data_IF_480376071768
#
_entry.id   IF_480376071768
#
_cell.length_a   1.000
_cell.length_b   1.000
_cell.length_c   1.000
_cell.angle_alpha   90.00
_cell.angle_beta   90.00
_cell.angle_gamma   90.00
#
_symmetry.space_group_name_H-M   'P 1'
#
loop_
_entity.id
_entity.type
_entity.pdbx_description
1 polymer ?
#
# COMPACT_ATOMS: atom_id res chain seq x y z
N UNK A 1 -74.97 -79.99 5.10
CA UNK A 1 -76.26 -80.68 5.43
C UNK A 1 -76.95 -80.34 7.04
N UNK A 2 -77.20 -80.36 7.94
CA UNK A 2 -78.74 -79.09 7.36
C UNK A 2 -78.51 -78.02 8.51
N UNK A 3 -78.59 -76.86 7.67
CA UNK A 3 -78.69 -75.44 8.48
C UNK A 3 -77.97 -73.94 7.79
N UNK A 4 -77.25 -73.92 6.62
CA UNK A 4 -77.27 -72.87 5.92
C UNK A 4 -77.84 -73.07 4.73
N UNK A 5 -79.05 -72.66 4.57
CA UNK A 5 -79.80 -73.12 3.37
C UNK A 5 -78.70 -71.81 2.02
N UNK A 6 -77.42 -71.98 1.52
CA UNK A 6 -76.65 -71.16 0.38
C UNK A 6 -76.65 -72.36 -0.27
N UNK A 7 -77.10 -71.71 -1.71
CA UNK A 7 -76.89 -73.07 -2.91
C UNK A 7 -75.90 -72.91 -3.18
N UNK A 8 -75.25 -74.00 -3.71
CA UNK A 8 -73.89 -73.95 -3.93
C UNK A 8 -73.05 -73.37 -4.93
N UNK A 9 -73.71 -72.16 -5.76
CA UNK A 9 -73.08 -71.33 -6.63
C UNK A 9 -72.55 -70.38 -5.93
N UNK A 10 -73.31 -69.81 -5.08
CA UNK A 10 -72.78 -68.51 -4.11
C UNK A 10 -71.04 -68.88 -3.21
N UNK A 11 -71.58 -70.22 -2.63
CA UNK A 11 -70.42 -70.95 -1.84
C UNK A 11 -69.16 -70.85 -2.71
N UNK A 12 -69.07 -71.58 -4.20
CA UNK A 12 -67.89 -71.53 -4.97
C UNK A 12 -67.69 -70.13 -5.76
N UNK A 13 -68.56 -68.73 -5.53
CA UNK A 13 -68.15 -67.83 -6.20
C UNK A 13 -67.12 -66.80 -4.98
N UNK A 14 -68.04 -67.02 -3.54
CA UNK A 14 -67.54 -66.43 -2.52
C UNK A 14 -65.55 -67.02 -1.84
N UNK A 15 -65.62 -68.56 -2.33
CA UNK A 15 -64.92 -69.39 -2.15
C UNK A 15 -63.95 -69.20 -3.50
N UNK A 16 -63.94 -68.26 -4.13
CA UNK A 16 -62.90 -67.83 -5.62
C UNK A 16 -62.60 -66.50 -5.11
N UNK A 17 -63.07 -65.55 -4.57
CA UNK A 17 -63.18 -64.31 -4.60
C UNK A 17 -62.30 -64.15 -3.21
N UNK A 18 -62.49 -64.86 -2.39
CA UNK A 18 -61.80 -64.70 -1.17
C UNK A 18 -60.09 -65.20 -1.33
N UNK A 19 -60.01 -66.95 -2.88
CA UNK A 19 -58.76 -67.31 -3.11
C UNK A 19 -58.22 -66.12 -3.98
N UNK A 20 -58.55 -65.70 -4.55
CA UNK A 20 -58.58 -64.26 -5.36
C UNK A 20 -58.06 -63.02 -4.76
N UNK A 21 -58.23 -62.91 -3.50
CA UNK A 21 -58.17 -62.00 -2.17
C UNK A 21 -56.61 -62.69 -1.56
N UNK A 22 -56.93 -63.53 -1.26
CA UNK A 22 -55.73 -64.48 -0.87
C UNK A 22 -54.31 -64.52 -1.30
N UNK A 23 -55.01 -64.29 -2.76
CA UNK A 23 -53.73 -64.58 -3.88
C UNK A 23 -52.44 -62.94 -4.15
N UNK A 24 -53.85 -61.87 -3.85
CA UNK A 24 -53.12 -60.68 -4.03
C UNK A 24 -52.17 -60.72 -2.69
N UNK A 25 -50.72 -60.39 -3.43
CA UNK A 25 -49.62 -60.37 -1.79
C UNK A 25 -49.99 -59.66 -1.04
N UNK A 26 -50.00 -59.41 0.31
CA UNK A 26 -49.86 -57.21 0.97
C UNK A 26 -49.18 -56.73 -0.35
N UNK A 27 -49.38 -55.93 -0.74
CA UNK A 27 -48.80 -54.61 -1.28
C UNK A 27 -47.87 -54.16 -0.17
N UNK A 28 -46.52 -54.08 -0.27
CA UNK A 28 -45.99 -53.81 1.07
C UNK A 28 -46.57 -52.09 1.27
N UNK A 29 -46.91 -51.55 2.07
CA UNK A 29 -46.97 -50.31 2.37
C UNK A 29 -45.43 -49.48 1.94
N UNK A 30 -45.52 -48.95 0.98
CA UNK A 30 -43.70 -48.44 0.91
C UNK A 30 -43.27 -48.20 2.22
N UNK A 31 -42.28 -48.99 2.57
CA UNK A 31 -41.36 -48.35 3.48
C UNK A 31 -41.07 -46.60 3.34
N UNK A 32 -41.35 -45.97 3.84
CA UNK A 32 -40.92 -44.68 3.98
C UNK A 32 -40.68 -44.17 5.07
N UNK A 33 -39.61 -45.21 5.39
CA UNK A 33 -38.64 -44.81 7.27
C UNK A 33 -37.35 -44.66 6.25
N UNK A 34 -36.98 -45.45 5.42
CA UNK A 34 -35.51 -45.70 5.36
C UNK A 34 -34.16 -44.54 4.43
N UNK A 35 -35.57 -43.67 4.07
CA UNK A 35 -35.42 -42.31 2.86
C UNK A 35 -35.18 -41.08 4.37
N UNK A 36 -36.27 -41.24 5.20
CA UNK A 36 -36.41 -39.91 5.97
C UNK A 36 -35.22 -40.10 6.79
N UNK A 37 -34.71 -41.64 7.57
CA UNK A 37 -33.53 -41.21 8.44
C UNK A 37 -32.89 -40.86 8.17
N UNK A 38 -32.40 -41.79 6.62
CA UNK A 38 -31.35 -41.07 5.87
C UNK A 38 -30.85 -39.44 5.44
N UNK A 39 -32.06 -39.15 5.35
CA UNK A 39 -32.00 -37.54 5.42
C UNK A 39 -31.76 -37.11 6.92
N UNK A 40 -32.61 -37.26 7.81
CA UNK A 40 -32.08 -36.78 9.12
C UNK A 40 -31.14 -36.99 9.57
N UNK A 41 -30.49 -38.56 9.05
CA UNK A 41 -28.66 -38.58 9.85
C UNK A 41 -27.89 -37.19 8.67
N UNK A 42 -28.52 -37.31 7.46
CA UNK A 42 -27.11 -36.23 6.95
C UNK A 42 -27.51 -35.11 7.37
N UNK A 43 -28.86 -34.55 7.85
CA UNK A 43 -28.68 -32.96 8.35
C UNK A 43 -28.22 -32.74 10.12
N UNK A 44 -28.31 -34.12 10.82
CA UNK A 44 -27.38 -34.32 11.77
C UNK A 44 -26.19 -34.47 11.73
N UNK A 45 -25.47 -35.05 10.83
CA UNK A 45 -24.15 -34.46 10.50
C UNK A 45 -23.33 -33.14 9.77
N UNK A 46 -24.77 -32.68 9.11
CA UNK A 46 -24.14 -31.27 8.62
C UNK A 46 -24.51 -30.02 9.80
N UNK A 47 -25.47 -30.17 10.70
CA UNK A 47 -25.83 -29.91 11.99
C UNK A 47 -24.32 -29.37 12.57
N UNK A 48 -23.79 -31.21 12.87
CA UNK A 48 -22.50 -30.65 13.88
C UNK A 48 -21.22 -30.61 13.02
N UNK A 49 -20.74 -30.37 11.79
CA UNK A 49 -19.88 -30.25 11.04
C UNK A 49 -20.19 -28.61 11.49
N UNK A 50 -21.79 -28.14 11.28
CA UNK A 50 -21.57 -26.75 11.31
C UNK A 50 -21.14 -26.07 12.75
N UNK A 51 -21.75 -26.97 13.32
CA UNK A 51 -21.41 -26.59 14.82
C UNK A 51 -19.58 -26.57 15.23
N UNK A 52 -19.13 -27.47 14.64
CA UNK A 52 -17.59 -27.24 14.91
C UNK A 52 -16.66 -26.08 13.72
N UNK A 53 -17.27 -25.76 13.07
CA UNK A 53 -17.02 -25.01 11.79
C UNK A 53 -17.42 -23.43 13.03
N UNK A 54 -18.44 -23.35 13.51
CA UNK A 54 -18.86 -22.22 13.81
C UNK A 54 -18.34 -21.91 15.89
N UNK A 55 -17.71 -22.72 16.24
CA UNK A 55 -16.92 -22.86 17.09
C UNK A 55 -15.37 -22.41 17.03
N UNK A 56 -14.91 -23.39 16.10
CA UNK A 56 -13.75 -22.64 15.48
C UNK A 56 -13.33 -21.11 14.85
N UNK A 57 -14.53 -20.93 14.00
CA UNK A 57 -14.91 -18.84 13.50
C UNK A 57 -14.66 -18.64 14.85
N UNK A 58 -15.56 -18.85 16.09
CA UNK A 58 -15.71 -18.13 17.08
C UNK A 58 -14.32 -18.12 17.96
N UNK A 59 -13.65 -19.13 18.12
CA UNK A 59 -12.43 -18.92 18.64
C UNK A 59 -11.41 -18.12 17.86
N UNK A 60 -11.54 -18.24 16.80
CA UNK A 60 -10.53 -17.62 15.77
C UNK A 60 -10.59 -16.15 15.42
N UNK A 61 -11.89 -15.22 15.72
CA UNK A 61 -12.62 -14.12 16.04
C UNK A 61 -12.32 -13.62 17.46
N UNK A 62 -12.41 -14.38 18.54
CA UNK A 62 -12.04 -14.15 19.70
C UNK A 62 -10.58 -13.82 20.03
N UNK A 63 -9.48 -14.19 19.06
CA UNK A 63 -8.25 -14.22 19.42
C UNK A 63 -7.97 -12.85 18.91
N UNK A 64 -8.31 -12.40 17.21
CA UNK A 64 -8.16 -12.11 16.73
C UNK A 64 -8.82 -10.83 17.09
N UNK A 65 -9.39 -10.43 17.83
CA UNK A 65 -10.42 -9.27 18.75
C UNK A 65 -9.12 -9.13 19.87
N UNK A 66 -8.78 -9.37 20.21
CA UNK A 66 -7.30 -9.68 21.36
C UNK A 66 -6.72 -8.87 21.24
N UNK A 67 -6.01 -9.33 19.84
CA UNK A 67 -4.70 -9.06 19.29
C UNK A 67 -4.96 -7.65 18.34
N UNK A 68 -6.11 -7.42 18.11
CA UNK A 68 -6.42 -5.94 17.54
C UNK A 68 -6.46 -5.16 18.40
N UNK A 69 -7.26 -5.74 19.45
CA UNK A 69 -6.99 -4.97 20.73
C UNK A 69 -5.56 -4.35 21.54
N UNK A 70 -4.74 -5.48 21.69
CA UNK A 70 -3.55 -5.37 22.06
C UNK A 70 -2.59 -4.48 21.19
N UNK A 71 -2.49 -4.69 19.80
CA UNK A 71 -1.74 -3.78 19.03
C UNK A 71 -2.67 -2.07 19.34
N UNK A 72 -3.80 -1.71 19.38
CA UNK A 72 -4.51 -0.82 19.81
C UNK A 72 -3.60 0.02 20.94
N UNK A 73 -3.30 -0.68 22.12
CA UNK A 73 -3.35 -0.98 23.28
C UNK A 73 -1.51 -0.26 23.05
N UNK A 74 -0.60 -1.28 22.71
CA UNK A 74 0.73 -1.44 21.99
C UNK A 74 0.79 0.23 21.28
N UNK A 75 -0.11 0.21 20.60
CA UNK A 75 0.19 1.76 19.29
C UNK A 75 0.28 3.07 20.26
N UNK A 76 -0.44 2.88 21.19
CA UNK A 76 -1.86 4.17 22.16
C UNK A 76 -0.43 4.07 23.15
N UNK A 77 0.48 3.29 23.40
CA UNK A 77 1.15 3.42 24.56
C UNK A 77 2.53 3.30 23.54
N UNK A 78 3.09 3.35 22.42
CA UNK A 78 4.01 3.66 21.76
C UNK A 78 4.08 4.74 21.46
N UNK A 79 2.32 5.60 21.19
CA UNK A 79 2.33 7.06 21.15
C UNK A 79 3.07 8.04 22.29
N UNK A 80 2.47 7.19 23.39
CA UNK A 80 2.90 8.00 24.94
C UNK A 80 3.78 8.00 24.96
N UNK A 81 5.12 7.44 24.63
CA UNK A 81 6.02 7.23 24.96
C UNK A 81 7.30 7.37 23.86
N UNK A 82 6.51 7.46 22.97
CA UNK A 82 7.27 7.66 21.18
C UNK A 82 8.30 9.35 21.71
N UNK A 83 9.85 9.00 21.29
CA UNK A 83 10.14 10.16 21.32
C UNK A 83 9.95 10.74 20.85
N UNK A 84 9.80 12.94 20.58
CA UNK A 84 9.63 13.19 19.81
C UNK A 84 10.75 13.70 19.11
N UNK A 85 10.11 13.76 17.68
CA UNK A 85 10.89 13.71 16.83
C UNK A 85 11.76 15.15 17.15
N UNK A 86 12.96 15.50 17.04
CA UNK A 86 13.26 16.94 17.42
C UNK A 86 12.31 17.96 17.17
N UNK A 87 12.60 19.28 17.95
CA UNK A 87 11.72 20.53 17.65
C UNK A 87 12.44 20.90 16.12
N UNK A 88 11.06 21.67 15.72
CA UNK A 88 10.78 21.77 14.20
C UNK A 88 12.45 22.70 14.36
N UNK A 89 12.77 22.93 13.09
CA UNK A 89 13.30 24.69 13.36
C UNK A 89 12.70 25.36 12.80
N UNK A 90 12.51 26.31 14.13
CA UNK A 90 11.44 26.92 15.09
C UNK A 90 10.59 27.69 13.61
N UNK A 91 8.98 27.54 14.01
CA UNK A 91 8.01 28.50 13.17
C UNK A 91 9.21 29.48 12.16
N UNK A 92 9.04 28.79 10.85
CA UNK A 92 9.34 29.96 9.63
C UNK A 92 8.39 30.89 9.58
N UNK A 93 8.77 32.21 9.58
CA UNK A 93 7.44 33.22 9.48
C UNK A 93 6.98 33.10 8.18
N UNK A 94 6.05 32.46 7.52
CA UNK A 94 5.49 32.41 6.58
C UNK A 94 5.20 33.80 5.89
N UNK A 95 5.70 34.17 4.73
CA UNK A 95 6.07 35.44 4.67
C UNK A 95 4.57 35.52 4.11
N UNK A 96 3.95 37.16 4.28
CA UNK A 96 2.50 37.11 4.06
C UNK A 96 2.45 37.48 2.77
N UNK A 97 1.36 36.82 1.83
CA UNK A 97 1.33 36.55 0.72
C UNK A 97 1.04 37.91 0.09
N UNK A 98 2.31 38.15 -0.91
CA UNK A 98 2.11 39.18 -2.01
C UNK A 98 0.82 39.43 -2.73
N UNK A 99 0.59 40.59 -2.33
CA UNK A 99 -0.97 41.40 -3.38
C UNK A 99 -0.56 41.53 -4.94
N UNK A 100 -1.37 40.59 -5.89
CA UNK A 100 -1.03 40.60 -7.08
C UNK A 100 -0.61 39.47 -7.86
N UNK A 101 -0.46 38.33 -6.68
CA UNK A 101 0.74 37.35 -7.45
C UNK A 101 -0.22 36.28 -7.21
N UNK A 102 -0.31 35.08 -8.00
CA UNK A 102 -1.16 34.18 -8.18
C UNK A 102 -0.26 32.85 -7.49
N UNK A 103 -0.75 32.49 -6.22
CA UNK A 103 -0.43 31.45 -5.06
C UNK A 103 -0.18 30.09 -5.89
N UNK A 104 1.12 29.31 -5.84
CA UNK A 104 1.10 28.14 -6.46
C UNK A 104 1.50 27.04 -5.48
N UNK A 105 1.08 26.00 -6.04
CA UNK A 105 1.93 24.76 -4.53
C UNK A 105 2.91 23.88 -5.30
N UNK A 106 3.40 22.71 -4.79
CA UNK A 106 4.63 22.38 -4.97
C UNK A 106 3.82 21.00 -4.72
N UNK A 107 4.53 19.51 -5.10
CA UNK A 107 4.21 18.13 -5.42
C UNK A 107 5.48 17.79 -5.13
N UNK A 108 6.27 17.18 -4.31
CA UNK A 108 7.06 16.20 -4.06
C UNK A 108 6.72 14.65 -4.15
N UNK A 109 7.28 13.77 -4.96
CA UNK A 109 7.45 12.52 -4.97
C UNK A 109 8.95 12.00 -3.98
N UNK A 110 7.91 11.45 -3.36
CA UNK A 110 9.23 10.74 -2.16
C UNK A 110 8.90 9.02 -2.60
N UNK A 111 9.34 8.47 -2.87
CA UNK A 111 9.46 6.59 -3.35
C UNK A 111 10.95 5.58 -3.40
N UNK A 112 10.85 4.35 -2.99
CA UNK A 112 12.00 4.06 -3.14
C UNK A 112 13.23 4.31 -2.42
N UNK A 113 13.16 4.98 -1.35
CA UNK A 113 13.77 5.00 -0.42
C UNK A 113 14.94 3.81 0.09
N UNK A 114 14.24 2.61 0.31
CA UNK A 114 14.81 1.18 0.50
C UNK A 114 15.72 1.47 1.67
N UNK A 115 15.39 1.67 2.43
CA UNK A 115 16.12 2.00 3.89
C UNK A 115 16.12 0.77 4.06
N UNK A 116 17.87 0.40 4.70
CA UNK A 116 18.15 -1.17 4.85
C UNK A 116 18.84 -1.49 3.77
N UNK A 117 18.88 -0.94 2.67
CA UNK A 117 19.40 -1.67 1.48
C UNK A 117 21.27 -1.70 1.72
N UNK A 118 22.10 -2.33 1.39
CA UNK A 118 23.39 -2.11 1.14
C UNK A 118 23.49 -2.60 -0.30
N UNK A 119 24.20 -1.75 -1.11
CA UNK A 119 24.82 -2.13 -2.62
C UNK A 119 26.11 -1.84 -2.53
N UNK A 120 27.15 -2.95 -2.47
CA UNK A 120 28.63 -2.85 -2.69
C UNK A 120 28.74 -2.33 -4.05
N UNK A 121 29.71 -1.49 -4.01
CA UNK A 121 30.18 -0.94 -5.16
C UNK A 121 31.51 -2.09 -6.30
N UNK A 122 32.01 -2.90 -5.24
CA UNK A 122 32.55 -4.28 -6.04
C UNK A 122 31.78 -5.41 -6.68
N UNK A 123 30.41 -5.60 -6.19
CA UNK A 123 29.75 -6.11 -6.69
C UNK A 123 28.64 -5.79 -7.95
N UNK A 124 29.23 -4.19 -8.31
CA UNK A 124 28.18 -3.61 -9.39
C UNK A 124 28.92 -3.12 -10.20
N UNK A 125 30.80 -3.58 -10.37
CA UNK A 125 31.49 -2.72 -11.32
C UNK A 125 31.63 -1.40 -11.07
N UNK A 126 31.68 -0.82 -9.64
CA UNK A 126 31.60 0.25 -9.49
C UNK A 126 30.26 1.15 -9.03
N UNK A 127 29.39 0.92 -9.39
CA UNK A 127 28.40 1.45 -9.98
C UNK A 127 27.18 1.78 -8.31
N UNK A 128 26.13 2.81 -8.32
CA UNK A 128 25.11 2.66 -7.37
C UNK A 128 25.16 2.19 -5.67
N UNK A 129 27.00 2.37 -5.35
CA UNK A 129 26.92 2.31 -3.63
C UNK A 129 26.12 3.22 -2.88
N UNK A 130 25.39 1.80 -2.21
CA UNK A 130 24.00 2.31 -1.21
C UNK A 130 24.49 2.26 0.17
N UNK A 131 23.91 2.64 1.14
CA UNK A 131 24.47 2.51 2.70
C UNK A 131 22.90 3.26 3.33
N UNK A 132 23.44 2.81 4.37
CA UNK A 132 22.39 4.13 5.63
C UNK A 132 23.30 5.30 5.47
N UNK A 133 24.16 5.56 5.38
CA UNK A 133 25.05 7.05 5.09
C UNK A 133 24.72 7.77 4.08
N UNK A 134 24.88 6.77 2.96
CA UNK A 134 24.10 7.51 1.64
C UNK A 134 22.81 8.14 1.75
N UNK A 135 21.95 7.03 2.38
CA UNK A 135 20.27 7.54 2.46
C UNK A 135 20.70 8.41 3.13
N UNK A 136 20.85 8.95 4.80
CA UNK A 136 21.22 9.93 5.29
C UNK A 136 20.91 11.58 4.16
N UNK A 137 22.52 11.08 3.85
CA UNK A 137 23.16 12.02 2.58
C UNK A 137 22.32 12.58 1.92
N UNK A 138 21.73 11.38 1.23
CA UNK A 138 20.82 12.08 0.28
C UNK A 138 19.57 12.59 0.86
N UNK A 139 18.84 12.27 1.80
CA UNK A 139 17.72 12.84 2.63
C UNK A 139 17.94 14.71 2.94
N UNK A 140 19.36 14.30 3.16
CA UNK A 140 19.80 15.60 3.49
C UNK A 140 20.04 16.66 2.40
N UNK A 141 20.16 16.27 1.29
CA UNK A 141 20.88 17.18 0.29
C UNK A 141 19.24 17.22 -0.95
N UNK A 142 18.13 16.27 -0.56
CA UNK A 142 17.06 16.52 -0.71
C UNK A 142 15.96 17.48 0.11
N UNK A 143 16.31 17.41 1.04
CA UNK A 143 15.61 18.69 2.05
C UNK A 143 16.74 19.64 1.43
N UNK A 144 17.44 20.30 1.55
CA UNK A 144 18.04 21.36 0.91
C UNK A 144 18.10 21.67 -0.39
N UNK A 145 17.46 20.85 -1.36
CA UNK A 145 16.95 21.33 -2.46
C UNK A 145 15.49 21.35 -2.83
N UNK A 146 14.94 20.61 -1.93
CA UNK A 146 13.15 21.69 -1.75
C UNK A 146 12.94 22.60 -0.99
N UNK A 147 13.95 22.89 0.28
CA UNK A 147 13.67 24.05 0.43
C UNK A 147 14.12 25.18 -0.19
N UNK A 148 15.56 24.88 -1.12
CA UNK A 148 16.42 26.19 -2.09
C UNK A 148 14.76 26.19 -2.82
N UNK A 149 14.16 25.47 -3.14
CA UNK A 149 13.09 25.59 -4.33
C UNK A 149 11.80 26.49 -3.66
N UNK A 150 11.31 26.18 -2.48
CA UNK A 150 10.32 26.73 -2.05
C UNK A 150 11.09 28.46 -1.73
N UNK A 151 11.81 28.51 -1.27
CA UNK A 151 12.61 29.72 -1.16
C UNK A 151 12.68 30.83 -1.95
N UNK A 152 13.55 30.24 -2.74
CA UNK A 152 14.94 31.01 -4.02
C UNK A 152 14.01 30.86 -5.24
N UNK A 153 13.68 29.57 -5.44
CA UNK A 153 13.34 29.52 -7.21
C UNK A 153 11.75 30.00 -7.98
N UNK A 154 11.04 30.89 -6.78
CA UNK A 154 9.75 30.98 -7.10
C UNK A 154 9.69 32.45 -6.60
N UNK A 155 9.41 33.22 -8.12
CA UNK A 155 8.75 35.15 -7.36
C UNK A 155 7.58 34.51 -6.65
N UNK A 156 6.44 33.65 -7.32
CA UNK A 156 4.95 33.32 -6.79
C UNK A 156 5.32 32.71 -5.23
N UNK A 157 3.91 33.39 -4.40
CA UNK A 157 4.05 32.74 -3.30
C UNK A 157 3.80 31.38 -3.14
N UNK A 158 4.42 30.25 -2.48
CA UNK A 158 4.20 28.98 -2.14
C UNK A 158 3.01 28.79 -0.85
N UNK A 159 1.76 28.39 -1.74
CA UNK A 159 0.10 28.08 -0.81
C UNK A 159 0.20 26.87 0.33
N UNK A 160 1.05 25.54 -0.14
CA UNK A 160 1.09 24.65 0.01
C UNK A 160 2.31 23.45 -0.36
N UNK A 161 2.96 22.89 0.34
CA UNK A 161 3.55 21.43 -0.36
C UNK A 161 3.08 20.23 0.12
N UNK A 162 2.52 19.55 -0.92
CA UNK A 162 2.14 18.01 -1.18
C UNK A 162 3.21 17.04 -1.28
N UNK A 163 3.20 16.38 -0.14
CA UNK A 163 4.44 15.17 0.06
C UNK A 163 3.64 13.73 -0.07
N UNK A 164 3.88 13.17 -1.60
CA UNK A 164 3.19 12.01 -1.78
C UNK A 164 4.41 11.01 -1.64
N UNK A 165 4.17 10.16 -0.38
CA UNK A 165 4.87 8.98 -0.53
C UNK A 165 3.99 7.77 -0.92
N UNK A 166 5.01 7.36 -2.40
CA UNK A 166 4.81 6.20 -3.04
C UNK A 166 5.30 4.81 -2.43
N UNK A 167 5.70 4.67 -1.80
CA UNK A 167 5.95 2.96 -1.35
C UNK A 167 7.58 2.91 -1.15
N UNK A 168 7.85 1.82 -0.62
CA UNK A 168 9.25 1.05 -0.47
C UNK A 168 9.76 2.45 0.24
N UNK A 169 9.71 2.42 1.11
CA UNK A 169 10.77 3.43 2.40
C UNK A 169 11.44 2.85 2.90
N UNK A 170 11.19 1.61 3.53
CA UNK A 170 11.84 0.67 3.91
C UNK A 170 12.12 -0.45 2.69
N UNK A 171 13.41 -1.06 2.83
CA UNK A 171 13.72 -2.26 2.03
C UNK A 171 13.00 -3.35 2.07
N UNK A 172 12.50 -4.02 3.54
CA UNK A 172 12.07 -5.35 3.76
C UNK A 172 12.85 -6.26 4.34
N UNK A 173 11.86 -7.53 3.80
CA UNK A 173 12.42 -8.74 4.13
C UNK A 173 12.20 -9.61 3.09
N UNK A 174 12.17 -9.25 1.70
CA UNK A 174 12.41 -9.84 0.42
C UNK A 174 13.14 -10.84 -0.12
N UNK A 175 14.52 -10.52 0.41
CA UNK A 175 15.70 -11.80 0.51
C UNK A 175 15.76 -12.83 1.53
N UNK A 176 14.90 -13.96 0.89
CA UNK A 176 14.76 -15.01 1.46
C UNK A 176 16.28 -16.00 1.53
N UNK A 177 16.98 -15.12 1.39
CA UNK A 177 18.00 -16.02 1.66
C UNK A 177 19.75 -15.51 3.38
N UNK A 178 19.13 -14.38 3.43
CA UNK A 178 19.88 -13.81 4.62
C UNK A 178 19.60 -12.74 5.69
N UNK A 179 18.95 -12.82 6.50
CA UNK A 179 18.55 -12.33 7.35
C UNK A 179 19.83 -12.62 8.45
N UNK A 180 20.73 -13.24 8.48
CA UNK A 180 22.13 -13.67 9.08
C UNK A 180 22.99 -12.29 8.21
N UNK A 181 22.61 -12.01 7.20
CA UNK A 181 23.81 -10.77 6.89
C UNK A 181 23.13 -9.66 5.91
N UNK A 182 21.90 -9.40 6.95
CA UNK A 182 21.44 -7.96 6.97
C UNK A 182 21.99 -6.94 7.86
N UNK A 183 23.29 -6.16 7.44
CA UNK A 183 23.49 -5.30 8.65
C UNK A 183 22.51 -4.24 9.46
N UNK A 184 21.43 -4.38 8.54
CA UNK A 184 20.35 -3.46 9.47
C UNK A 184 18.95 -3.88 9.71
N UNK A 185 18.93 -4.84 10.66
CA UNK A 185 17.45 -5.64 10.94
C UNK A 185 16.29 -4.54 10.71
N UNK A 186 14.92 -5.69 10.46
CA UNK A 186 13.75 -4.67 9.91
C UNK A 186 13.32 -3.72 10.79
N UNK A 187 13.60 -3.75 12.12
CA UNK A 187 13.36 -2.64 13.40
C UNK A 187 13.83 -1.35 13.17
N UNK A 188 15.33 -1.67 12.99
CA UNK A 188 16.19 -0.62 12.36
C UNK A 188 15.32 0.46 11.21
N UNK A 189 15.64 -0.61 10.28
CA UNK A 189 15.02 0.19 8.85
C UNK A 189 13.48 0.80 9.32
N UNK A 190 12.26 0.41 10.22
CA UNK A 190 11.96 1.47 10.29
C UNK A 190 11.91 2.33 11.67
N UNK A 191 12.78 2.28 11.86
CA UNK A 191 12.91 3.58 13.40
C UNK A 191 13.96 4.54 12.06
N UNK A 192 14.84 3.92 11.64
CA UNK A 192 15.36 4.83 10.99
C UNK A 192 14.93 5.94 10.18
N UNK A 193 14.04 5.02 9.39
CA UNK A 193 12.70 5.71 8.35
C UNK A 193 11.91 6.57 8.59
N UNK A 194 11.12 6.22 10.08
CA UNK A 194 10.39 7.01 11.16
C UNK A 194 11.04 8.68 10.98
N UNK A 195 12.09 7.88 12.26
CA UNK A 195 12.44 9.58 12.45
C UNK A 195 13.32 10.27 11.35
N UNK A 196 13.73 9.56 10.49
CA UNK A 196 15.05 10.50 9.41
C UNK A 196 13.33 11.56 8.80
N UNK A 197 12.54 10.62 7.98
CA UNK A 197 11.41 11.30 7.22
C UNK A 197 10.62 12.50 8.20
N UNK A 198 10.42 11.75 9.67
CA UNK A 198 10.09 12.65 10.24
C UNK A 198 11.16 14.07 10.52
N UNK A 199 11.58 14.44 10.62
CA UNK A 199 12.62 15.66 10.65
C UNK A 199 12.51 16.18 9.49
N UNK A 200 12.61 15.71 8.22
CA UNK A 200 12.96 16.06 6.46
C UNK A 200 11.35 16.68 6.48
N UNK A 201 10.43 16.23 6.76
CA UNK A 201 8.75 16.71 6.82
C UNK A 201 8.81 18.04 8.12
N UNK A 202 9.41 17.82 8.82
CA UNK A 202 9.44 19.31 10.42
C UNK A 202 10.08 20.08 9.57
N UNK A 203 11.40 20.03 9.19
CA UNK A 203 12.13 20.90 8.66
C UNK A 203 11.41 21.43 7.23
N UNK A 204 10.87 20.71 6.61
CA UNK A 204 10.10 21.84 5.20
C UNK A 204 8.83 21.96 5.81
N UNK A 205 8.28 21.83 7.33
CA UNK A 205 7.16 22.23 7.48
C UNK A 205 6.96 23.81 7.86
N UNK A 206 8.25 24.40 8.45
CA UNK A 206 9.01 25.65 8.79
C UNK A 206 8.74 26.31 7.75
N UNK A 207 8.79 25.86 6.48
CA UNK A 207 8.69 26.75 4.84
C UNK A 207 7.57 27.34 4.23
N UNK A 208 6.57 26.40 4.83
CA UNK A 208 5.67 26.78 3.54
C UNK A 208 3.87 26.88 4.65
N UNK A 209 3.16 27.14 4.76
CA UNK A 209 1.27 27.25 5.25
C UNK A 209 1.35 25.75 5.59
N UNK A 210 1.06 25.24 4.95
CA UNK A 210 0.87 23.82 4.96
C UNK A 210 1.55 22.67 4.37
N UNK A 211 1.35 21.98 4.79
CA UNK A 211 2.33 20.23 4.26
C UNK A 211 0.75 19.27 4.16
N UNK A 212 0.58 19.03 2.79
CA UNK A 212 -0.39 17.46 2.75
C UNK A 212 0.50 16.20 2.54
N UNK A 213 0.37 15.28 3.66
CA UNK A 213 1.01 14.02 3.01
C UNK A 213 0.18 12.78 2.64
N UNK A 214 0.06 12.39 1.30
CA UNK A 214 -0.36 11.14 0.99
C UNK A 214 0.31 9.97 1.06
N UNK A 215 -0.53 8.83 1.27
CA UNK A 215 0.51 7.51 1.42
C UNK A 215 0.11 6.71 1.01
N UNK A 216 1.20 6.04 -0.27
CA UNK A 216 0.83 4.44 -1.18
C UNK A 216 1.71 3.60 -0.46
N UNK A 217 1.60 2.55 -0.09
CA UNK A 217 2.16 1.36 -0.27
C UNK A 217 3.09 0.74 -1.64
N UNK A 218 4.19 0.05 -1.18
CA UNK A 218 5.08 -0.68 -2.46
C UNK A 218 5.30 -2.22 -1.73
N UNK A 219 5.89 -2.29 -2.65
CA UNK A 219 5.52 -3.87 -2.60
C UNK A 219 7.04 -4.66 -2.00
N UNK A 220 8.03 -3.81 -1.42
CA UNK A 220 9.40 -4.89 -0.73
C UNK A 220 9.02 -4.81 0.58
N UNK A 221 8.28 -3.70 1.47
CA UNK A 221 7.58 -4.02 2.78
C UNK A 221 6.82 -4.77 2.94
N UNK A 222 6.52 -5.87 1.98
CA UNK A 222 5.27 -6.57 2.08
C UNK A 222 5.40 -7.61 3.17
N UNK A 223 4.66 -8.24 4.03
CA UNK A 223 4.97 -9.48 4.69
C UNK A 223 6.02 -10.41 4.32
N UNK A 224 6.66 -11.03 5.21
CA UNK A 224 7.34 -12.21 4.20
C UNK A 224 7.00 -13.44 3.64
N UNK A 225 5.92 -13.78 4.45
CA UNK A 225 4.83 -14.80 3.79
C UNK A 225 4.35 -14.88 2.33
N UNK A 226 3.96 -13.32 1.99
CA UNK A 226 3.97 -12.86 0.88
C UNK A 226 4.43 -12.81 -0.74
N UNK A 227 4.23 -13.92 -1.73
CA UNK A 227 4.81 -13.89 -3.02
C UNK A 227 4.86 -12.74 -3.43
N UNK A 228 3.84 -11.84 -3.59
CA UNK A 228 2.90 -10.55 -4.47
C UNK A 228 2.22 -9.83 -3.65
N UNK A 229 2.24 -9.09 -3.28
CA UNK A 229 0.84 -7.33 -3.43
C UNK A 229 -0.14 -8.31 -3.19
N UNK A 230 -0.94 -8.57 -1.65
CA UNK A 230 -2.69 -8.90 -1.60
C UNK A 230 -3.37 -7.65 -2.26
N UNK A 231 -4.45 -8.05 -3.19
CA UNK A 231 -5.41 -7.21 -3.39
C UNK A 231 -6.42 -6.90 -2.62
N UNK A 232 -6.62 -7.37 -1.95
CA UNK A 232 -7.43 -6.65 -0.59
C UNK A 232 -6.10 -6.25 0.84
N UNK A 233 -6.54 -5.35 0.87
CA UNK A 233 -5.67 -4.92 2.13
C UNK A 233 -4.11 -4.69 2.02
N UNK A 234 -4.30 -4.20 0.80
CA UNK A 234 -2.70 -3.95 0.15
C UNK A 234 -2.10 -2.68 0.98
N UNK A 235 -2.57 -1.90 1.77
CA UNK A 235 -2.01 -1.22 2.91
C UNK A 235 -1.58 -1.98 4.01
N UNK A 236 -2.31 -3.23 4.60
CA UNK A 236 -1.33 -4.11 5.20
C UNK A 236 -0.21 -4.61 5.18
N UNK A 237 1.05 -3.90 5.17
CA UNK A 237 2.37 -3.63 4.88
C UNK A 237 3.48 -2.66 5.81
N UNK A 238 4.99 -3.05 5.90
CA UNK A 238 5.65 -2.27 6.99
C UNK A 238 5.59 -1.51 6.30
N UNK A 239 5.13 -0.39 4.68
CA UNK A 239 5.10 1.00 4.55
C UNK A 239 4.32 1.75 5.63
N UNK A 240 3.24 0.55 5.64
CA UNK A 240 2.26 1.51 6.57
C UNK A 240 2.76 1.73 8.36
N UNK A 241 3.07 1.00 8.80
CA UNK A 241 3.88 1.39 9.75
C UNK A 241 4.71 2.36 9.91
N UNK A 242 5.37 2.68 8.78
CA UNK A 242 6.60 3.89 8.62
C UNK A 242 5.19 4.82 8.74
N UNK A 243 4.56 5.17 8.07
CA UNK A 243 3.77 5.87 7.80
C UNK A 243 3.14 6.48 8.79
N UNK A 244 2.19 5.36 9.59
CA UNK A 244 1.86 5.76 11.09
C UNK A 244 2.58 6.22 12.09
N UNK A 245 3.80 5.52 12.49
CA UNK A 245 5.20 6.22 12.84
C UNK A 245 5.35 7.50 12.79
N UNK A 246 5.66 7.93 11.45
CA UNK A 246 5.79 9.82 10.92
C UNK A 246 4.90 10.53 11.44
N UNK A 247 3.42 9.70 11.42
CA UNK A 247 2.21 11.09 11.46
C UNK A 247 2.48 10.77 13.05
N UNK A 248 2.81 10.05 13.94
CA UNK A 248 2.55 10.44 15.61
C UNK A 248 3.76 10.72 15.49
N UNK A 249 4.96 10.71 15.20
CA UNK A 249 6.48 11.65 15.15
C UNK A 249 6.58 13.27 14.92
N UNK A 250 5.32 13.27 13.88
CA UNK A 250 4.69 15.14 13.55
C UNK A 250 3.59 15.21 14.22
N UNK A 251 2.72 15.07 14.97
CA UNK A 251 1.48 15.10 15.60
C UNK A 251 1.61 16.49 16.25
N UNK A 252 2.70 16.93 16.44
CA UNK A 252 2.84 18.58 17.55
C UNK A 252 2.92 19.95 16.38
N UNK A 253 3.25 19.22 15.29
CA UNK A 253 3.53 19.95 13.94
C UNK A 253 1.98 20.12 13.25
N UNK A 254 1.28 21.45 13.50
CA UNK A 254 -0.45 21.23 13.27
C UNK A 254 -0.60 21.61 11.55
N UNK A 255 0.77 22.30 11.49
CA UNK A 255 0.55 22.52 9.66
C UNK A 255 0.62 21.13 8.75
N UNK A 256 1.27 20.05 9.17
CA UNK A 256 1.43 18.37 8.62
C UNK A 256 0.01 18.25 8.35
N UNK A 257 -0.58 17.89 7.45
CA UNK A 257 -1.60 17.31 7.37
C UNK A 257 -1.71 16.19 6.51
N UNK A 258 -2.01 14.74 7.32
CA UNK A 258 -2.18 13.48 7.30
C UNK A 258 -3.52 13.14 6.26
N UNK A 259 -2.83 12.26 5.17
CA UNK A 259 -3.86 11.66 4.00
C UNK A 259 -3.85 10.45 3.58
N UNK A 260 -3.94 9.69 4.92
CA UNK A 260 -3.78 7.80 4.72
C UNK A 260 -4.64 7.34 4.75
N UNK A 261 -5.40 6.84 3.17
CA UNK A 261 -6.30 5.96 2.70
C UNK A 261 -5.85 4.65 2.33
N UNK A 262 -6.90 3.95 3.09
CA UNK A 262 -6.79 2.53 2.91
C UNK A 262 -6.78 2.09 1.41
N UNK A 263 -6.76 2.35 0.51
CA UNK A 263 -7.30 1.79 -1.15
C UNK A 263 -5.88 1.78 -1.66
N UNK A 264 -5.39 1.77 -2.90
CA UNK A 264 -4.77 1.08 -3.51
C UNK A 264 -3.85 2.14 -4.08
N UNK A 265 -4.47 3.37 -4.49
CA UNK A 265 -4.30 4.61 -4.87
C UNK A 265 -4.64 5.29 -3.94
N UNK A 266 -3.85 6.82 -4.06
CA UNK A 266 -4.15 7.82 -3.37
C UNK A 266 -4.69 9.07 -4.39
N UNK A 267 -5.43 10.10 -4.77
CA UNK A 267 -6.60 10.42 -5.34
C UNK A 267 -6.52 12.13 -5.02
N UNK A 268 -6.03 12.90 -5.14
CA UNK A 268 -5.97 14.07 -4.40
C UNK A 268 -6.15 15.58 -5.63
N UNK A 269 -6.50 16.50 -4.83
CA UNK A 269 -6.68 17.78 -5.63
C UNK A 269 -5.65 18.62 -5.34
N UNK A 270 -4.78 19.34 -6.42
CA UNK A 270 -3.77 20.43 -6.14
C UNK A 270 -3.89 21.55 -7.17
N UNK A 271 -4.34 22.43 -6.59
CA UNK A 271 -4.66 23.87 -7.36
C UNK A 271 -5.60 23.39 -8.38
N UNK A 272 -6.53 22.61 -8.20
CA UNK A 272 -7.82 22.59 -9.29
C UNK A 272 -7.69 21.56 -10.18
N UNK A 273 -6.03 20.55 -10.48
CA UNK A 273 -5.83 19.66 -10.90
C UNK A 273 -5.88 18.53 -10.11
N UNK A 274 -6.04 17.09 -10.59
CA UNK A 274 -6.46 16.18 -10.09
C UNK A 274 -5.69 15.21 -10.14
N UNK A 275 -4.78 14.70 -9.27
CA UNK A 275 -3.64 13.19 -9.00
C UNK A 275 -4.02 12.41 -8.98
N UNK A 276 -3.46 10.95 -9.44
CA UNK A 276 -3.37 9.93 -9.27
C UNK A 276 -2.44 9.20 -9.12
N UNK A 277 -1.82 8.61 -7.90
CA UNK A 277 -0.68 8.22 -7.31
C UNK A 277 -0.98 6.89 -7.11
N UNK A 278 0.05 6.18 -7.30
CA UNK A 278 0.23 4.48 -6.62
C UNK A 278 1.63 4.13 -6.78
N UNK A 279 1.96 3.52 -6.08
CA UNK A 279 3.50 2.83 -5.99
C UNK A 279 4.06 2.14 -7.74
N UNK A 280 3.26 1.29 -8.48
CA UNK A 280 3.56 1.03 -10.11
C UNK A 280 3.92 -0.36 -10.02
N UNK A 281 4.09 -1.31 -9.07
CA UNK A 281 4.59 -2.75 -9.08
C UNK A 281 3.25 -3.18 -10.11
N UNK A 282 1.93 -3.09 -10.11
CA UNK A 282 1.16 -3.34 -10.99
C UNK A 282 1.17 -2.95 -12.37
N UNK A 283 2.17 -2.03 -12.99
CA UNK A 283 2.56 -1.54 -14.03
C UNK A 283 3.54 -2.88 -14.50
N UNK A 284 3.19 -4.30 -15.19
CA UNK A 284 3.71 -5.22 -15.49
C UNK A 284 3.39 -5.69 -16.99
N UNK A 285 4.36 -6.40 -17.78
CA UNK A 285 3.76 -6.70 -19.24
C UNK A 285 3.81 -5.33 -20.43
N UNK A 286 3.93 -6.57 -21.84
CA UNK A 286 3.87 -5.79 -22.81
C UNK A 286 5.34 -5.23 -22.95
N UNK A 287 5.28 -4.68 -24.21
CA UNK A 287 6.73 -4.14 -24.91
C UNK A 287 7.73 -3.60 -23.75
N UNK A 288 9.04 -3.72 -23.61
CA UNK A 288 9.29 -3.01 -22.46
C UNK A 288 10.10 -2.04 -23.54
N UNK A 289 9.89 -1.56 -24.62
CA UNK A 289 10.89 -0.59 -25.68
C UNK A 289 11.87 0.57 -24.24
N UNK A 290 12.82 0.73 -24.48
CA UNK A 290 13.56 1.66 -23.56
C UNK A 290 13.22 0.95 -22.11
N UNK A 291 12.47 0.49 -21.89
CA UNK A 291 12.57 0.08 -20.24
C UNK A 291 11.28 0.73 -19.75
N UNK A 292 10.34 1.14 -20.66
CA UNK A 292 8.88 1.84 -20.89
C UNK A 292 8.14 0.83 -20.82
N UNK A 293 7.52 0.69 -19.44
CA UNK A 293 6.60 -0.15 -19.50
C UNK A 293 4.76 0.07 -20.34
N UNK A 294 4.90 0.72 -21.51
CA UNK A 294 3.97 1.16 -22.47
C UNK A 294 2.59 0.96 -22.55
N UNK A 295 2.36 -0.17 -22.49
CA UNK A 295 1.00 -1.07 -22.37
C UNK A 295 0.52 -0.95 -21.41
N UNK A 296 1.18 -1.61 -20.64
CA UNK A 296 0.64 -1.44 -18.78
C UNK A 296 0.11 0.07 -18.65
N UNK A 297 0.96 1.31 -19.14
CA UNK A 297 0.82 2.31 -18.65
C UNK A 297 -0.95 3.15 -19.28
N UNK A 298 -0.50 2.86 -21.20
CA UNK A 298 -1.84 2.81 -21.28
C UNK A 298 -2.92 1.86 -21.12
N UNK A 299 -3.19 0.90 -20.98
CA UNK A 299 -4.23 0.29 -19.98
C UNK A 299 -5.06 0.95 -19.00
N UNK A 300 -3.49 1.31 -18.04
CA UNK A 300 -3.68 1.80 -16.77
C UNK A 300 -4.33 3.87 -16.62
N UNK A 301 -4.05 4.06 -17.71
CA UNK A 301 -4.67 5.36 -17.95
C UNK A 301 -6.53 5.15 -18.66
N UNK A 302 -6.27 4.49 -19.51
CA UNK A 302 -8.05 4.54 -20.51
C UNK A 302 -9.26 3.81 -19.36
N UNK A 303 -8.17 2.52 -18.70
CA UNK A 303 -9.33 1.96 -17.66
C UNK A 303 -9.29 2.89 -16.21
N UNK A 304 -8.55 3.74 -16.03
CA UNK A 304 -8.58 4.87 -14.84
C UNK A 304 -9.73 5.95 -15.12
N UNK A 305 -9.34 6.49 -16.47
CA UNK A 305 -10.38 7.28 -16.98
C UNK A 305 -12.19 6.71 -17.29
N UNK A 306 -12.08 5.75 -17.48
CA UNK A 306 -13.28 5.08 -17.54
C UNK A 306 -14.05 4.40 -16.54
N UNK A 307 -13.06 4.56 -15.20
CA UNK A 307 -13.70 4.31 -13.84
C UNK A 307 -14.03 5.61 -13.38
N UNK A 308 -13.29 7.02 -13.45
CA UNK A 308 -13.73 7.92 -12.96
C UNK A 308 -15.03 9.01 -13.29
N UNK A 309 -15.13 8.38 -15.20
CA UNK A 309 -16.73 8.93 -15.92
C UNK A 309 -17.51 8.19 -15.34
N UNK A 310 -17.39 7.03 -15.21
CA UNK A 310 -18.53 6.25 -14.45
C UNK A 310 -19.22 6.17 -13.19
N UNK A 311 -18.35 6.76 -12.35
CA UNK A 311 -17.98 7.71 -11.05
C UNK A 311 -18.99 8.75 -10.97
N UNK A 312 -18.92 9.64 -11.84
CA UNK A 312 -19.09 10.66 -12.54
C UNK A 312 -18.11 11.80 -11.56
N UNK A 313 -17.25 11.50 -11.41
CA UNK A 313 -15.65 12.03 -11.38
C UNK A 313 -14.84 12.77 -12.18
N UNK A 314 -13.79 13.62 -11.97
CA UNK A 314 -12.96 14.67 -12.50
C UNK A 314 -12.06 13.45 -13.05
N UNK A 315 -11.70 12.51 -14.15
CA UNK A 315 -10.73 11.92 -14.55
C UNK A 315 -9.07 12.41 -14.00
N UNK A 316 -8.41 11.87 -13.31
CA UNK A 316 -6.90 12.28 -13.16
C UNK A 316 -6.27 13.13 -14.44
N UNK A 317 -5.64 14.29 -14.05
CA UNK A 317 -4.79 15.16 -15.18
C UNK A 317 -3.36 14.32 -14.84
N UNK A 318 -2.57 14.44 -13.84
CA UNK A 318 -1.75 13.75 -13.46
C UNK A 318 -1.38 11.71 -12.84
N UNK A 319 -0.66 11.21 -13.40
CA UNK A 319 -0.30 9.86 -12.71
C UNK A 319 1.00 10.09 -12.41
N UNK A 320 1.18 9.23 -10.64
CA UNK A 320 2.38 9.52 -10.66
C UNK A 320 2.88 8.24 -9.74
N UNK A 321 3.98 7.60 -10.22
CA UNK A 321 4.33 6.01 -9.42
C UNK A 321 5.92 5.96 -9.48
N UNK A 322 6.40 5.06 -8.73
CA UNK A 322 7.34 4.80 -8.43
C UNK A 322 8.07 3.55 -8.91
N UNK A 323 8.34 2.84 -8.05
CA UNK A 323 9.07 0.91 -8.62
C UNK A 323 9.86 0.89 -9.52
N UNK A 324 10.06 1.81 -10.77
CA UNK A 324 10.88 1.33 -11.89
C UNK A 324 12.12 2.24 -11.48
N UNK A 325 12.37 3.27 -10.37
CA UNK A 325 13.58 3.67 -9.91
C UNK A 325 14.23 4.47 -11.04
N UNK A 326 13.22 5.03 -11.40
CA UNK A 326 13.80 5.83 -13.01
C UNK A 326 12.99 6.91 -13.22
N UNK A 327 13.51 8.48 -13.18
CA UNK A 327 12.59 9.68 -13.41
C UNK A 327 12.17 9.27 -15.36
N UNK A 328 10.86 9.56 -15.21
CA UNK A 328 10.44 9.80 -16.56
C UNK A 328 9.05 10.07 -16.48
N UNK A 329 8.94 11.16 -17.82
CA UNK A 329 7.71 11.56 -17.88
C UNK A 329 6.93 11.45 -19.08
N UNK A 330 5.74 11.23 -19.59
CA UNK A 330 4.74 10.45 -21.14
C UNK A 330 3.82 11.63 -21.38
N UNK A 331 3.53 12.06 -21.97
CA UNK A 331 2.31 12.89 -22.53
C UNK A 331 1.29 12.37 -21.92
N UNK A 332 0.29 12.97 -21.20
CA UNK A 332 -1.19 12.23 -21.43
C UNK A 332 -2.20 13.22 -21.84
N UNK A 333 -3.39 13.03 -22.85
CA UNK A 333 -4.20 14.22 -22.92
C UNK A 333 -4.87 15.29 -22.14
N UNK A 334 -4.92 14.82 -20.65
CA UNK A 334 -5.17 15.80 -19.68
C UNK A 334 -4.16 16.45 -18.85
N UNK A 335 -2.78 15.68 -19.39
CA UNK A 335 -1.59 16.30 -18.31
C UNK A 335 -0.80 15.04 -18.74
N UNK A 336 -0.06 14.45 -17.80
CA UNK A 336 1.21 13.77 -17.62
C UNK A 336 1.23 12.40 -16.85
N UNK A 337 1.96 11.42 -17.39
CA UNK A 337 1.97 10.20 -16.27
C UNK A 337 3.93 10.29 -15.68
N UNK A 338 4.00 10.20 -14.51
CA UNK A 338 5.60 10.92 -13.64
C UNK A 338 5.68 9.75 -12.95
N UNK A 339 7.10 9.24 -13.67
CA UNK A 339 7.63 8.18 -12.57
C UNK A 339 8.49 8.94 -11.76
N UNK A 340 8.60 8.44 -10.92
CA UNK A 340 9.83 8.85 -9.54
C UNK A 340 11.09 8.25 -9.80
N UNK A 341 11.83 9.12 -9.08
CA UNK A 341 13.46 7.99 -9.23
C UNK A 341 13.43 7.49 -7.95
N UNK A 342 14.60 6.62 -7.56
CA UNK A 342 14.69 6.19 -6.48
C UNK A 342 16.05 6.79 -5.72
N UNK A 343 16.20 6.79 -4.01
CA UNK A 343 17.30 7.00 -3.85
C UNK A 343 18.27 6.02 -3.86
N UNK A 344 18.71 4.56 -4.12
CA UNK A 344 19.49 3.84 -4.51
C UNK A 344 19.94 4.04 -5.96
N UNK A 345 20.68 3.92 -6.54
CA UNK A 345 21.18 3.60 -7.77
C UNK A 345 20.97 2.35 -8.66
N UNK A 346 21.78 2.11 -9.77
CA UNK A 346 22.27 0.62 -10.23
C UNK A 346 22.11 -0.28 -8.58
N UNK A 347 21.75 -1.34 -8.26
CA UNK A 347 21.63 -2.32 -7.68
C UNK A 347 22.07 -3.69 -7.92
N UNK A 348 22.97 -4.69 -7.49
CA UNK A 348 22.89 -5.88 -8.16
C UNK A 348 21.85 -6.49 -8.76
N UNK A 349 20.26 -6.73 -8.38
CA UNK A 349 19.42 -6.86 -9.45
C UNK A 349 19.19 -6.03 -10.87
N UNK A 350 19.29 -4.96 -10.76
CA UNK A 350 18.92 -4.07 -11.98
C UNK A 350 20.48 -4.24 -12.68
N UNK A 351 21.56 -4.43 -12.06
CA UNK A 351 22.59 -5.08 -12.60
C UNK A 351 22.66 -5.98 -13.71
N UNK A 352 22.12 -7.10 -12.81
CA UNK A 352 22.16 -8.20 -13.66
C UNK A 352 20.64 -8.56 -14.61
N UNK A 353 20.05 -8.00 -14.34
CA UNK A 353 18.85 -7.50 -15.09
C UNK A 353 18.79 -6.77 -16.49
N UNK A 354 20.16 -6.24 -16.35
CA UNK A 354 20.87 -6.00 -17.85
C UNK A 354 19.71 -4.43 -18.08
N UNK A 355 18.87 -4.00 -16.49
CA UNK A 355 18.08 -2.42 -16.81
C UNK A 355 18.89 -1.34 -17.20
N UNK A 356 18.36 -0.90 -18.08
CA UNK A 356 19.01 0.53 -18.39
C UNK A 356 19.09 1.68 -16.66
N UNK A 357 20.14 1.74 -16.56
CA UNK A 357 20.87 2.58 -15.49
C UNK A 357 20.38 3.63 -15.06
N UNK A 358 19.94 3.82 -13.72
CA UNK A 358 19.33 5.40 -13.99
C UNK A 358 19.94 6.00 -12.46
N UNK A 359 20.37 7.24 -12.70
CA UNK A 359 21.24 8.07 -11.56
C UNK A 359 19.85 8.07 -10.21
N UNK A 360 20.17 7.80 -9.18
CA UNK A 360 19.21 8.83 -7.85
C UNK A 360 19.00 9.67 -7.92
N UNK A 361 17.50 10.11 -7.30
CA UNK A 361 16.58 10.80 -8.04
C UNK A 361 15.68 11.39 -7.44
N UNK A 362 15.02 12.57 -6.89
CA UNK A 362 13.28 12.37 -6.56
C UNK A 362 12.88 13.36 -7.72
N UNK A 363 11.24 13.71 -7.49
CA UNK A 363 10.43 15.13 -8.44
C UNK A 363 10.04 15.73 -7.45
N UNK A 364 10.35 16.48 -7.79
CA UNK A 364 9.48 18.14 -7.49
C UNK A 364 8.68 18.56 -8.37
N UNK A 365 7.33 18.94 -8.72
CA UNK A 365 6.35 19.17 -9.35
C UNK A 365 5.92 20.77 -8.95
N UNK A 366 6.03 21.57 -9.86
CA UNK A 366 5.31 23.02 -9.39
C UNK A 366 4.33 23.26 -10.35
N UNK A 367 3.05 23.62 -9.44
CA UNK A 367 1.67 23.36 -9.96
C UNK A 367 1.00 25.05 -9.50
N UNK A 368 0.56 25.21 -11.49
CA UNK A 368 -0.18 26.60 -11.18
C UNK A 368 -1.57 26.54 -11.50
N UNK A 369 -2.71 27.22 -10.87
CA UNK A 369 -4.36 27.23 -10.70
C UNK A 369 -4.64 26.98 -11.96
N UNK A 370 -3.88 27.64 -13.35
CA UNK A 370 -4.70 27.98 -14.59
C UNK A 370 -3.83 27.09 -15.40
N UNK A 371 -2.57 26.92 -15.21
CA UNK A 371 -2.25 26.05 -16.24
C UNK A 371 -1.50 24.80 -15.70
N UNK A 372 -1.76 24.36 -14.77
CA UNK A 372 -1.32 22.82 -14.20
C UNK A 372 0.21 22.82 -14.46
N UNK A 373 0.97 21.78 -14.32
CA UNK A 373 2.22 21.45 -13.60
C UNK A 373 2.94 23.09 -14.69
N UNK A 374 3.42 23.65 -14.28
CA UNK A 374 4.45 24.81 -14.80
C UNK A 374 6.06 24.24 -15.38
N UNK A 375 6.46 23.94 -13.90
CA UNK A 375 7.62 23.12 -13.97
C UNK A 375 8.29 21.81 -13.23
N UNK A 376 8.68 21.14 -13.93
CA UNK A 376 9.57 19.49 -13.39
C UNK A 376 10.61 19.70 -13.19
N UNK A 377 11.05 19.40 -11.56
CA UNK A 377 12.94 19.14 -11.21
C UNK A 377 12.73 18.37 -10.58
N UNK A 378 13.80 17.15 -11.52
CA UNK A 378 14.91 16.04 -11.25
C UNK A 378 15.63 16.57 -10.30
N UNK A 379 15.66 16.30 -8.89
CA UNK A 379 16.64 16.59 -7.79
C UNK A 379 17.66 15.45 -7.60
N UNK A 380 18.61 15.41 -8.16
CA UNK A 380 19.66 14.45 -7.96
C UNK A 380 20.01 14.09 -7.10
N UNK A 381 20.05 13.08 -6.72
CA UNK A 381 20.62 12.60 -5.18
C UNK A 381 21.98 12.04 -5.43
N UNK A 382 22.19 11.79 -6.21
CA UNK A 382 23.40 11.65 -6.73
C UNK A 382 24.90 12.47 -5.69
N UNK A 383 24.33 13.60 -6.66
CA UNK A 383 24.97 14.53 -6.04
C UNK A 383 25.29 15.13 -4.38
N UNK A 384 24.82 14.50 -3.69
CA UNK A 384 25.21 14.66 -2.03
C UNK A 384 26.27 14.05 -1.98
N UNK A 385 26.99 15.36 -0.70
CA UNK A 385 28.17 15.14 -0.42
C UNK A 385 28.66 14.09 0.62
N UNK A 386 29.82 13.53 0.92
CA UNK A 386 29.82 12.17 1.82
C UNK A 386 29.81 13.31 2.87
N UNK A 387 28.80 12.79 4.35
CA UNK A 387 28.72 13.49 5.57
C UNK A 387 27.86 14.81 5.49
N UNK A 388 26.90 14.53 4.18
CA UNK A 388 26.49 15.67 4.88
C UNK A 388 24.99 15.77 5.54
N UNK A 389 24.00 14.11 6.03
CA UNK A 389 23.55 13.99 6.62
C UNK A 389 23.92 13.66 7.84
N UNK A 390 25.12 14.36 8.43
CA UNK A 390 25.36 14.33 10.15
C UNK A 390 24.38 14.52 10.86
N UNK A 391 23.70 15.44 10.58
CA UNK A 391 22.76 15.94 11.58
C UNK A 391 21.72 14.90 11.50
N UNK A 392 21.64 14.17 10.28
CA UNK A 392 20.37 13.00 11.07
C UNK A 392 20.64 12.20 11.81
N UNK A 393 22.06 11.73 11.09
CA UNK A 393 22.86 10.60 11.96
C UNK A 393 22.54 11.22 13.63
N UNK A 394 23.35 12.37 13.71
CA UNK A 394 23.31 12.90 15.00
C UNK A 394 22.03 12.97 15.94
N UNK A 395 21.29 13.28 14.99
CA UNK A 395 19.32 12.85 15.21
C UNK A 395 19.13 11.83 15.71
N UNK A 396 19.64 10.55 14.78
CA UNK A 396 18.95 9.09 15.33
C UNK A 396 19.81 8.75 16.62
N UNK A 397 20.80 8.74 16.57
CA UNK A 397 21.67 8.64 17.59
C UNK A 397 21.13 9.28 18.84
N UNK A 398 20.84 10.82 19.22
CA UNK A 398 20.64 11.13 20.49
C UNK A 398 19.33 10.66 21.04
N UNK A 399 18.02 9.75 19.89
CA UNK A 399 17.05 9.67 20.34
C UNK A 399 17.51 7.79 20.30
N UNK A 400 18.56 7.15 20.55
CA UNK A 400 18.43 5.91 21.00
C UNK A 400 18.57 4.84 19.56
N UNK A 401 18.93 5.54 18.62
CA UNK A 401 18.46 4.38 17.27
C UNK A 401 20.22 4.17 17.23
N UNK A 402 20.42 2.62 17.51
CA UNK A 402 21.60 1.81 16.92
C UNK A 402 21.72 1.70 15.70
N UNK A 403 22.81 2.67 15.02
CA UNK A 403 23.42 2.97 13.40
C UNK A 403 24.31 1.50 12.87
#
# INVERSE_FOLDING_TARGET
MRELGLNDHHAKTAIRYVRSLMEQEPERLPRFDDDLEGAVRRREDELEQLREKNEALSKAYAKALEQASLVEALARRIEAIAPKSYSPLGAGRVPPRPRGQTPESYVLLLSDAHVGQVVSADQTLGFGRYDLNVFLDRLAFLEQSVASYLEHHTTSPVDRLVVVLLGDIIHGDLDHANEADQVVVLADQWLIAAHAIAQFLRNLASLVPDIEVYGVVGNHPRWANQRKMPTVNRYSNLDWFVYQALRMLTRDVPNILWNLNRQPYAVFEVQGWVFHAGHGDHLKGGDRAMGIPAHAIARQINTQTQLFVRGHLRPPSFYLFGDKHRGMQLPHGLGEVIFNGAFPGVDNYSFMANYSPAEPMQQLIRIHPRYGRTALYSLKLQDAPPGFGRHYRAALEREGVVL
#
